data_IF_563985384098
#
_entry.id   IF_563985384098
#
_cell.length_a   1.000
_cell.length_b   1.000
_cell.length_c   1.000
_cell.angle_alpha   90.00
_cell.angle_beta   90.00
_cell.angle_gamma   90.00
#
_symmetry.space_group_name_H-M   'P 1'
#
loop_
_entity.id
_entity.type
_entity.pdbx_description
1 polymer ?
2 polymer ?
3 non-polymer ?
4 non-polymer ?
5 water ?
#
# COMPACT_ATOMS: atom_id res chain seq x y z
N UNK A 1 -13.98 -16.03 4.25
CA UNK A 1 -14.99 -15.62 5.29
C UNK A 1 -14.47 -16.01 6.68
N UNK A 2 -14.00 -17.24 6.83
CA UNK A 2 -13.45 -17.83 8.09
C UNK A 2 -12.22 -17.03 8.59
N UNK A 3 -11.65 -16.14 7.77
CA UNK A 3 -10.48 -15.29 8.14
C UNK A 3 -10.96 -13.96 8.74
N UNK A 4 -12.28 -13.78 8.90
CA UNK A 4 -12.92 -12.57 9.49
C UNK A 4 -14.06 -12.98 10.41
N UNK A 5 -14.49 -12.06 11.29
CA UNK A 5 -15.55 -12.27 12.31
C UNK A 5 -16.81 -11.49 11.90
N UNK A 6 -17.63 -12.08 11.02
CA UNK A 6 -18.88 -11.47 10.48
C UNK A 6 -20.01 -11.65 11.51
N UNK A 7 -20.79 -10.60 11.76
CA UNK A 7 -21.77 -10.53 12.88
C UNK A 7 -23.14 -10.02 12.42
N UNK A 8 -23.42 -9.95 11.11
CA UNK A 8 -24.72 -9.49 10.57
C UNK A 8 -24.90 -9.94 9.10
N UNK A 9 -26.15 -9.89 8.62
CA UNK A 9 -26.54 -10.18 7.21
C UNK A 9 -25.88 -9.16 6.28
N UNK A 10 -25.93 -7.87 6.64
CA UNK A 10 -25.39 -6.73 5.86
C UNK A 10 -23.87 -6.90 5.71
N UNK A 11 -23.17 -7.25 6.80
CA UNK A 11 -21.71 -7.50 6.83
C UNK A 11 -21.38 -8.68 5.90
N UNK A 12 -22.18 -9.74 5.96
CA UNK A 12 -22.00 -10.98 5.13
C UNK A 12 -22.21 -10.62 3.65
N UNK A 13 -23.24 -9.84 3.34
CA UNK A 13 -23.58 -9.40 1.94
C UNK A 13 -22.44 -8.54 1.39
N UNK A 14 -21.91 -7.61 2.19
CA UNK A 14 -20.77 -6.73 1.83
C UNK A 14 -19.55 -7.60 1.50
N UNK A 15 -19.30 -8.65 2.28
CA UNK A 15 -18.14 -9.57 2.13
C UNK A 15 -18.27 -10.38 0.83
N UNK A 16 -19.46 -10.93 0.57
CA UNK A 16 -19.78 -11.74 -0.65
C UNK A 16 -19.68 -10.85 -1.90
N UNK A 17 -19.78 -9.53 -1.74
CA UNK A 17 -19.76 -8.53 -2.83
C UNK A 17 -18.31 -8.30 -3.32
N UNK A 18 -17.31 -8.61 -2.48
CA UNK A 18 -15.90 -8.18 -2.66
C UNK A 18 -15.34 -8.64 -4.00
N UNK A 19 -15.51 -9.91 -4.43
CA UNK A 19 -14.94 -10.36 -5.70
C UNK A 19 -15.42 -9.55 -6.92
N UNK A 20 -16.60 -8.93 -6.83
CA UNK A 20 -17.24 -8.13 -7.92
C UNK A 20 -16.62 -6.73 -7.97
N UNK A 21 -15.82 -6.33 -6.97
CA UNK A 21 -15.03 -5.08 -6.97
C UNK A 21 -13.74 -5.26 -7.79
N UNK A 22 -13.20 -6.48 -7.84
CA UNK A 22 -11.89 -6.80 -8.47
C UNK A 22 -11.90 -6.34 -9.94
N UNK A 23 -10.84 -5.62 -10.35
CA UNK A 23 -10.69 -5.06 -11.71
C UNK A 23 -10.33 -6.18 -12.69
N UNK A 24 -10.93 -6.17 -13.88
CA UNK A 24 -10.56 -7.09 -14.99
C UNK A 24 -9.20 -6.64 -15.56
N UNK A 25 -8.64 -7.40 -16.48
CA UNK A 25 -7.24 -7.23 -16.97
C UNK A 25 -7.09 -5.86 -17.67
N UNK A 26 -8.08 -5.44 -18.47
CA UNK A 26 -8.05 -4.14 -19.18
C UNK A 26 -8.11 -2.99 -18.15
N UNK A 27 -8.96 -3.14 -17.12
CA UNK A 27 -9.09 -2.15 -16.01
C UNK A 27 -7.78 -2.07 -15.24
N UNK A 28 -7.11 -3.21 -15.02
CA UNK A 28 -5.79 -3.32 -14.34
C UNK A 28 -4.72 -2.59 -15.16
N UNK A 29 -4.72 -2.79 -16.48
CA UNK A 29 -3.77 -2.16 -17.44
C UNK A 29 -3.88 -0.63 -17.32
N UNK A 30 -5.10 -0.11 -17.27
CA UNK A 30 -5.39 1.35 -17.19
C UNK A 30 -5.05 1.86 -15.78
N UNK A 31 -5.35 1.08 -14.74
CA UNK A 31 -5.01 1.40 -13.32
C UNK A 31 -3.49 1.49 -13.18
N UNK A 32 -2.76 0.51 -13.72
CA UNK A 32 -1.27 0.48 -13.77
C UNK A 32 -0.76 1.77 -14.41
N UNK A 33 -1.20 2.05 -15.65
CA UNK A 33 -0.82 3.26 -16.43
C UNK A 33 -1.07 4.51 -15.59
N UNK A 34 -2.27 4.63 -15.02
CA UNK A 34 -2.71 5.79 -14.20
C UNK A 34 -1.78 5.97 -12.99
N UNK A 35 -1.64 4.93 -12.16
CA UNK A 35 -0.90 4.99 -10.87
C UNK A 35 0.60 5.21 -11.14
N UNK A 36 1.15 4.59 -12.19
CA UNK A 36 2.54 4.81 -12.66
C UNK A 36 2.77 6.29 -12.93
N UNK A 37 1.85 6.92 -13.68
CA UNK A 37 1.92 8.35 -14.08
C UNK A 37 1.68 9.24 -12.85
N UNK A 38 0.78 8.84 -11.95
CA UNK A 38 0.47 9.61 -10.71
C UNK A 38 1.74 9.79 -9.87
N UNK A 39 2.62 8.78 -9.84
CA UNK A 39 3.94 8.85 -9.18
C UNK A 39 4.92 9.66 -10.05
N UNK A 40 5.11 9.25 -11.31
CA UNK A 40 6.15 9.80 -12.22
C UNK A 40 5.89 11.30 -12.48
N UNK A 41 4.63 11.67 -12.76
CA UNK A 41 4.23 13.07 -13.08
C UNK A 41 3.96 13.86 -11.80
N UNK A 42 3.98 13.21 -10.63
CA UNK A 42 3.69 13.83 -9.31
C UNK A 42 2.31 14.49 -9.36
N UNK A 43 1.33 13.81 -9.96
CA UNK A 43 -0.01 14.34 -10.31
C UNK A 43 -1.09 13.49 -9.64
N UNK A 44 -1.58 13.89 -8.43
CA UNK A 44 -2.54 13.10 -7.68
C UNK A 44 -3.83 12.70 -8.43
N UNK A 45 -4.29 13.54 -9.35
CA UNK A 45 -5.57 13.34 -10.09
C UNK A 45 -5.30 13.23 -11.60
N UNK A 46 -4.20 12.59 -11.99
CA UNK A 46 -3.93 12.20 -13.40
C UNK A 46 -4.93 11.11 -13.79
N UNK A 47 -5.55 11.25 -14.97
CA UNK A 47 -6.61 10.36 -15.51
C UNK A 47 -7.77 10.24 -14.52
N UNK A 48 -8.19 11.38 -13.93
CA UNK A 48 -9.34 11.50 -13.01
C UNK A 48 -10.63 11.09 -13.74
N UNK A 49 -10.73 11.37 -15.05
CA UNK A 49 -11.90 11.06 -15.90
C UNK A 49 -12.07 9.54 -16.01
N UNK A 50 -10.98 8.82 -16.35
CA UNK A 50 -10.95 7.34 -16.41
C UNK A 50 -11.38 6.77 -15.06
N UNK A 51 -10.77 7.26 -13.98
CA UNK A 51 -11.04 6.85 -12.57
C UNK A 51 -12.53 7.03 -12.27
N UNK A 52 -13.10 8.17 -12.68
CA UNK A 52 -14.54 8.50 -12.49
C UNK A 52 -15.39 7.50 -13.29
N UNK A 53 -15.04 7.27 -14.56
CA UNK A 53 -15.73 6.32 -15.47
C UNK A 53 -15.66 4.90 -14.89
N UNK A 54 -14.49 4.51 -14.35
CA UNK A 54 -14.26 3.17 -13.74
C UNK A 54 -15.21 2.97 -12.55
N UNK A 55 -15.29 3.96 -11.66
CA UNK A 55 -16.14 3.96 -10.44
C UNK A 55 -17.60 3.73 -10.84
N UNK A 56 -18.08 4.44 -11.88
CA UNK A 56 -19.46 4.34 -12.41
C UNK A 56 -19.71 2.92 -12.94
N UNK A 57 -18.81 2.41 -13.78
CA UNK A 57 -18.89 1.05 -14.38
C UNK A 57 -18.91 0.00 -13.25
N UNK A 58 -18.02 0.15 -12.28
CA UNK A 58 -17.86 -0.80 -11.13
C UNK A 58 -19.13 -0.80 -10.26
N UNK A 59 -19.74 0.37 -10.04
CA UNK A 59 -21.00 0.50 -9.26
C UNK A 59 -22.12 -0.25 -10.00
N UNK A 60 -22.16 -0.14 -11.34
CA UNK A 60 -23.14 -0.84 -12.22
C UNK A 60 -22.96 -2.35 -12.09
N UNK A 61 -21.71 -2.82 -11.95
CA UNK A 61 -21.37 -4.26 -11.76
C UNK A 61 -21.96 -4.76 -10.43
N UNK A 62 -21.89 -3.95 -9.36
CA UNK A 62 -22.45 -4.28 -8.03
C UNK A 62 -23.98 -4.32 -8.13
N UNK A 63 -24.58 -3.33 -8.80
CA UNK A 63 -26.06 -3.18 -8.96
C UNK A 63 -26.62 -4.37 -9.77
N UNK A 64 -25.87 -4.85 -10.76
CA UNK A 64 -26.24 -6.02 -11.60
C UNK A 64 -26.26 -7.29 -10.75
N UNK A 65 -25.22 -7.48 -9.91
CA UNK A 65 -25.06 -8.64 -9.00
C UNK A 65 -26.07 -8.55 -7.85
N UNK A 66 -26.30 -7.33 -7.33
CA UNK A 66 -27.22 -7.05 -6.19
C UNK A 66 -28.25 -6.00 -6.61
N UNK A 67 -29.42 -6.42 -7.15
CA UNK A 67 -30.42 -5.48 -7.68
C UNK A 67 -30.93 -4.48 -6.63
N UNK A 68 -31.13 -4.92 -5.39
CA UNK A 68 -31.54 -4.08 -4.24
C UNK A 68 -30.30 -3.73 -3.40
N UNK A 69 -29.27 -3.17 -4.04
CA UNK A 69 -28.02 -2.69 -3.40
C UNK A 69 -28.32 -1.44 -2.58
N UNK A 70 -29.23 -0.58 -3.07
CA UNK A 70 -29.59 0.73 -2.46
C UNK A 70 -30.19 0.54 -1.05
N UNK A 71 -30.73 -0.65 -0.75
CA UNK A 71 -31.45 -0.93 0.52
C UNK A 71 -30.47 -1.31 1.64
N UNK A 72 -29.30 -1.88 1.33
CA UNK A 72 -28.35 -2.40 2.36
C UNK A 72 -27.77 -1.22 3.15
N UNK A 73 -27.60 -1.41 4.46
CA UNK A 73 -27.22 -0.36 5.44
C UNK A 73 -25.69 -0.17 5.40
N UNK A 74 -25.24 0.94 4.81
CA UNK A 74 -23.81 1.28 4.59
C UNK A 74 -23.09 1.50 5.93
N UNK A 75 -23.82 1.86 6.99
CA UNK A 75 -23.30 2.06 8.36
C UNK A 75 -22.81 0.72 8.94
N UNK A 76 -23.39 -0.40 8.49
CA UNK A 76 -23.10 -1.76 9.02
C UNK A 76 -22.32 -2.57 7.97
N UNK A 77 -21.31 -1.94 7.33
CA UNK A 77 -20.43 -2.58 6.32
C UNK A 77 -19.02 -2.78 6.92
N UNK A 78 -18.86 -2.60 8.23
CA UNK A 78 -17.59 -2.79 8.96
C UNK A 78 -17.56 -4.20 9.57
N UNK A 79 -16.52 -4.97 9.24
CA UNK A 79 -16.36 -6.41 9.63
C UNK A 79 -15.19 -6.53 10.61
N UNK A 80 -15.47 -7.02 11.82
CA UNK A 80 -14.46 -7.23 12.89
C UNK A 80 -13.43 -8.28 12.42
N UNK A 81 -12.15 -8.02 12.67
CA UNK A 81 -11.01 -8.90 12.27
C UNK A 81 -10.72 -9.89 13.40
N UNK A 82 -10.38 -11.13 13.04
CA UNK A 82 -9.96 -12.20 13.99
C UNK A 82 -8.55 -11.92 14.49
N UNK A 83 -8.29 -12.18 15.77
CA UNK A 83 -6.96 -12.06 16.43
C UNK A 83 -6.50 -13.44 16.90
N UNK A 84 -5.19 -13.63 17.06
CA UNK A 84 -4.54 -14.93 17.40
C UNK A 84 -3.85 -14.85 18.76
N UNK A 85 -3.65 -16.02 19.38
CA UNK A 85 -2.76 -16.23 20.55
C UNK A 85 -1.40 -16.71 20.02
N UNK A 86 -0.33 -15.94 20.27
CA UNK A 86 1.05 -16.19 19.76
C UNK A 86 1.88 -16.93 20.81
N UNK A 87 1.24 -17.51 21.83
CA UNK A 87 1.87 -18.30 22.92
C UNK A 87 2.82 -19.35 22.32
N UNK A 88 2.32 -20.14 21.36
CA UNK A 88 3.06 -21.27 20.73
C UNK A 88 3.52 -20.89 19.31
N UNK A 89 3.61 -19.59 18.99
CA UNK A 89 4.02 -19.10 17.65
C UNK A 89 5.54 -19.27 17.50
N UNK A 90 5.97 -19.91 16.40
CA UNK A 90 7.40 -20.03 16.00
C UNK A 90 7.62 -19.15 14.76
N UNK A 91 8.86 -18.70 14.55
CA UNK A 91 9.24 -17.75 13.45
C UNK A 91 8.93 -18.37 12.09
N UNK A 92 9.09 -19.69 11.94
CA UNK A 92 8.93 -20.43 10.65
C UNK A 92 7.45 -20.40 10.24
N UNK A 93 6.54 -20.72 11.16
CA UNK A 93 5.06 -20.65 10.97
C UNK A 93 4.65 -19.20 10.70
N UNK A 94 5.20 -18.25 11.45
CA UNK A 94 4.91 -16.79 11.34
C UNK A 94 5.30 -16.29 9.94
N UNK A 95 6.52 -16.63 9.50
CA UNK A 95 7.09 -16.18 8.20
C UNK A 95 6.25 -16.74 7.04
N UNK A 96 5.71 -17.96 7.18
CA UNK A 96 4.79 -18.58 6.19
C UNK A 96 3.49 -17.76 6.11
N UNK A 97 2.91 -17.40 7.25
CA UNK A 97 1.66 -16.60 7.36
C UNK A 97 1.89 -15.21 6.73
N UNK A 98 3.03 -14.57 7.04
CA UNK A 98 3.43 -13.25 6.49
C UNK A 98 3.58 -13.34 4.97
N UNK A 99 4.19 -14.42 4.47
CA UNK A 99 4.47 -14.65 3.03
C UNK A 99 3.18 -15.01 2.27
N UNK A 100 2.16 -15.51 2.98
CA UNK A 100 0.84 -15.88 2.39
C UNK A 100 0.04 -14.59 2.11
N UNK A 101 -0.12 -14.23 0.84
CA UNK A 101 -0.76 -12.99 0.37
C UNK A 101 -2.28 -13.04 0.63
N UNK A 102 -2.86 -14.24 0.77
CA UNK A 102 -4.30 -14.47 1.01
C UNK A 102 -4.66 -14.13 2.47
N UNK A 103 -3.67 -14.11 3.38
CA UNK A 103 -3.87 -13.78 4.81
C UNK A 103 -4.08 -12.28 4.98
N UNK A 104 -5.11 -11.86 5.77
CA UNK A 104 -5.26 -10.45 6.13
C UNK A 104 -4.26 -10.05 7.21
N UNK A 105 -4.23 -8.76 7.61
CA UNK A 105 -3.34 -8.33 8.71
C UNK A 105 -3.46 -9.23 9.94
N UNK A 106 -2.31 -9.68 10.47
CA UNK A 106 -2.19 -10.64 11.60
C UNK A 106 -2.14 -9.85 12.92
N UNK A 107 -3.09 -10.10 13.82
CA UNK A 107 -3.19 -9.44 15.15
C UNK A 107 -2.84 -10.48 16.23
N UNK A 108 -1.73 -10.28 16.93
CA UNK A 108 -1.28 -11.09 18.09
C UNK A 108 -1.88 -10.50 19.37
N UNK A 109 -2.96 -11.10 19.88
CA UNK A 109 -3.74 -10.59 21.03
C UNK A 109 -2.93 -10.76 22.32
N UNK A 110 -2.67 -9.65 23.02
CA UNK A 110 -1.96 -9.62 24.32
C UNK A 110 -0.56 -10.18 24.23
N UNK A 111 0.11 -10.01 23.09
CA UNK A 111 1.46 -10.54 22.78
C UNK A 111 2.51 -9.85 23.64
N UNK A 112 2.28 -8.57 23.97
CA UNK A 112 3.23 -7.70 24.73
C UNK A 112 2.72 -7.47 26.16
N UNK A 113 1.73 -8.26 26.61
CA UNK A 113 1.05 -8.09 27.93
C UNK A 113 2.07 -8.06 29.07
N UNK A 114 3.12 -8.90 28.99
CA UNK A 114 4.12 -9.10 30.07
C UNK A 114 5.38 -8.25 29.83
N UNK A 115 5.26 -7.16 29.06
CA UNK A 115 6.34 -6.16 28.84
C UNK A 115 6.22 -5.05 29.89
N UNK A 116 7.32 -4.38 30.23
CA UNK A 116 7.36 -3.24 31.19
C UNK A 116 6.52 -2.08 30.63
N UNK A 117 6.62 -1.82 29.32
CA UNK A 117 5.90 -0.74 28.61
C UNK A 117 4.39 -0.89 28.84
N UNK A 118 3.83 -2.05 28.50
CA UNK A 118 2.36 -2.35 28.61
C UNK A 118 1.93 -2.29 30.08
N UNK A 119 2.79 -2.73 30.99
CA UNK A 119 2.49 -2.83 32.45
C UNK A 119 2.52 -1.44 33.10
N UNK A 120 3.49 -0.59 32.74
CA UNK A 120 3.84 0.63 33.52
C UNK A 120 3.69 1.92 32.68
N UNK A 121 4.01 1.89 31.38
CA UNK A 121 4.11 3.13 30.53
C UNK A 121 2.75 3.84 30.45
N UNK A 122 2.75 5.11 30.86
CA UNK A 122 1.65 6.10 30.70
C UNK A 122 2.29 7.44 30.36
N UNK A 123 1.49 8.46 30.02
CA UNK A 123 1.97 9.85 29.78
C UNK A 123 2.67 10.36 31.04
N UNK A 124 2.14 10.03 32.22
CA UNK A 124 2.65 10.49 33.55
C UNK A 124 3.97 9.79 33.86
N UNK A 125 3.98 8.46 33.76
CA UNK A 125 5.14 7.56 34.06
C UNK A 125 6.34 7.93 33.17
N UNK A 126 6.10 8.16 31.88
CA UNK A 126 7.15 8.46 30.88
C UNK A 126 7.79 9.84 31.17
N UNK A 127 7.02 10.80 31.69
CA UNK A 127 7.48 12.20 31.92
C UNK A 127 8.61 12.21 32.96
N UNK A 128 8.48 11.45 34.06
CA UNK A 128 9.41 11.51 35.22
C UNK A 128 10.61 10.57 35.01
N UNK A 129 10.41 9.42 34.37
CA UNK A 129 11.42 8.33 34.26
C UNK A 129 12.22 8.42 32.95
N UNK A 130 11.69 9.11 31.93
CA UNK A 130 12.31 9.22 30.58
C UNK A 130 12.45 10.70 30.20
N UNK A 131 13.26 11.44 30.96
CA UNK A 131 13.46 12.91 30.81
C UNK A 131 14.50 13.19 29.72
N UNK A 132 15.34 12.20 29.38
CA UNK A 132 16.51 12.36 28.47
C UNK A 132 16.18 11.85 27.06
N UNK A 133 15.08 11.11 26.89
CA UNK A 133 14.66 10.51 25.60
C UNK A 133 14.30 11.61 24.61
N UNK A 134 14.89 11.58 23.41
CA UNK A 134 14.61 12.49 22.27
C UNK A 134 14.04 11.67 21.11
N UNK A 135 12.99 12.18 20.45
CA UNK A 135 12.35 11.52 19.26
C UNK A 135 12.30 12.53 18.11
N UNK A 136 12.43 12.05 16.87
CA UNK A 136 12.32 12.88 15.63
C UNK A 136 10.86 13.34 15.51
N UNK A 137 10.62 14.64 15.71
CA UNK A 137 9.26 15.26 15.70
C UNK A 137 9.37 16.77 15.42
N UNK A 138 8.24 17.40 15.11
CA UNK A 138 8.13 18.87 14.86
C UNK A 138 6.66 19.28 15.01
N UNK A 139 6.41 20.55 15.36
CA UNK A 139 5.06 21.15 15.39
C UNK A 139 4.50 21.30 14.00
N UNK A 140 3.20 20.97 13.81
CA UNK A 140 2.49 21.04 12.52
C UNK A 140 2.56 22.46 11.96
N UNK A 148 14.17 18.93 14.04
CA UNK A 148 15.09 17.76 14.11
C UNK A 148 14.57 16.78 15.17
N UNK A 149 15.14 16.82 16.39
CA UNK A 149 14.73 15.98 17.55
C UNK A 149 14.19 16.88 18.66
N UNK A 150 13.17 16.41 19.38
CA UNK A 150 12.55 17.10 20.55
C UNK A 150 12.47 16.13 21.73
N UNK A 151 12.54 16.67 22.96
CA UNK A 151 12.44 15.88 24.22
C UNK A 151 11.05 15.24 24.31
N UNK A 152 11.00 13.93 24.55
CA UNK A 152 9.74 13.15 24.72
C UNK A 152 8.92 13.78 25.86
N UNK A 153 9.57 14.10 26.97
CA UNK A 153 8.97 14.80 28.15
C UNK A 153 8.21 16.04 27.66
N UNK A 154 8.85 16.87 26.83
CA UNK A 154 8.29 18.15 26.29
C UNK A 154 6.98 17.88 25.54
N UNK A 155 6.97 16.86 24.68
CA UNK A 155 5.79 16.45 23.85
C UNK A 155 4.69 15.93 24.78
N UNK A 156 5.05 15.04 25.71
CA UNK A 156 4.11 14.39 26.67
C UNK A 156 3.43 15.47 27.55
N UNK A 157 4.21 16.43 28.06
CA UNK A 157 3.71 17.54 28.91
C UNK A 157 2.70 18.39 28.13
N UNK A 158 3.03 18.75 26.89
CA UNK A 158 2.19 19.59 25.99
C UNK A 158 0.87 18.88 25.68
N UNK A 159 0.91 17.54 25.49
CA UNK A 159 -0.28 16.70 25.20
C UNK A 159 -1.16 16.58 26.45
N UNK A 160 -0.57 16.70 27.64
CA UNK A 160 -1.28 16.61 28.94
C UNK A 160 -1.90 17.97 29.30
N UNK A 161 -1.38 19.05 28.71
CA UNK A 161 -1.89 20.44 28.89
C UNK A 161 -3.09 20.65 27.96
N UNK A 162 -4.27 20.93 28.53
CA UNK A 162 -5.54 21.14 27.79
C UNK A 162 -5.51 22.47 27.04
N UNK A 163 -4.81 23.47 27.59
CA UNK A 163 -4.75 24.86 27.06
C UNK A 163 -3.66 24.99 25.98
N UNK A 164 -2.85 23.94 25.77
CA UNK A 164 -1.72 23.92 24.81
C UNK A 164 -2.22 24.22 23.40
N UNK A 165 -1.42 24.98 22.63
CA UNK A 165 -1.73 25.45 21.25
C UNK A 165 -1.10 24.49 20.23
N UNK A 166 0.17 24.15 20.42
CA UNK A 166 0.99 23.39 19.42
C UNK A 166 0.71 21.89 19.55
N UNK A 167 0.36 21.25 18.43
CA UNK A 167 0.33 19.77 18.24
C UNK A 167 1.63 19.34 17.55
N UNK A 168 2.22 18.24 18.00
CA UNK A 168 3.54 17.73 17.53
C UNK A 168 3.34 16.55 16.57
N UNK A 169 3.83 16.69 15.34
CA UNK A 169 3.91 15.61 14.32
C UNK A 169 5.16 14.78 14.57
N UNK A 170 4.98 13.48 14.84
CA UNK A 170 6.09 12.50 15.08
C UNK A 170 6.40 11.79 13.76
N UNK A 171 7.65 11.86 13.30
CA UNK A 171 8.15 11.26 12.04
C UNK A 171 8.32 9.74 12.24
N UNK A 172 7.71 8.92 11.37
CA UNK A 172 7.73 7.43 11.49
C UNK A 172 8.99 6.88 10.80
N UNK A 173 9.70 7.72 10.03
CA UNK A 173 11.03 7.39 9.44
C UNK A 173 12.14 7.75 10.44
N UNK A 174 12.22 6.98 11.53
CA UNK A 174 13.20 7.14 12.63
C UNK A 174 13.79 5.78 13.01
N UNK A 175 14.74 5.77 13.94
CA UNK A 175 15.38 4.53 14.48
C UNK A 175 15.57 4.71 15.98
N UNK A 176 14.47 4.69 16.74
CA UNK A 176 14.45 4.94 18.22
C UNK A 176 15.14 3.78 18.94
N UNK A 177 15.05 2.55 18.41
CA UNK A 177 15.67 1.33 19.00
C UNK A 177 17.18 1.32 18.71
N UNK A 178 17.61 1.97 17.63
CA UNK A 178 19.05 2.20 17.33
C UNK A 178 19.59 3.24 18.31
N UNK A 179 18.85 4.34 18.50
CA UNK A 179 19.21 5.47 19.39
C UNK A 179 19.20 4.99 20.85
N UNK A 180 18.18 4.25 21.25
CA UNK A 180 17.95 3.77 22.64
C UNK A 180 17.73 2.26 22.62
N UNK A 181 18.81 1.45 22.55
CA UNK A 181 18.70 -0.01 22.49
C UNK A 181 17.98 -0.65 23.70
N UNK A 182 17.99 0.03 24.85
CA UNK A 182 17.38 -0.46 26.12
C UNK A 182 15.86 -0.55 25.98
N UNK A 183 15.25 0.28 25.12
CA UNK A 183 13.78 0.32 24.89
C UNK A 183 13.28 -0.97 24.23
N UNK A 184 14.15 -1.67 23.48
CA UNK A 184 13.80 -2.90 22.72
C UNK A 184 13.13 -3.91 23.66
N UNK A 185 13.81 -4.27 24.74
CA UNK A 185 13.33 -5.28 25.74
C UNK A 185 12.16 -4.71 26.54
N UNK A 186 12.12 -3.39 26.75
CA UNK A 186 11.09 -2.69 27.55
C UNK A 186 9.72 -2.76 26.85
N UNK A 187 9.68 -2.52 25.53
CA UNK A 187 8.44 -2.56 24.70
C UNK A 187 8.22 -3.99 24.18
N UNK A 188 9.26 -4.83 24.23
CA UNK A 188 9.21 -6.24 23.79
C UNK A 188 9.41 -6.36 22.28
N UNK A 189 10.28 -5.54 21.71
CA UNK A 189 10.57 -5.48 20.26
C UNK A 189 11.42 -6.69 19.84
N UNK A 190 12.15 -7.30 20.78
CA UNK A 190 13.03 -8.48 20.53
C UNK A 190 12.16 -9.68 20.11
N UNK A 191 10.92 -9.75 20.59
CA UNK A 191 9.91 -10.77 20.18
C UNK A 191 9.61 -10.63 18.69
N UNK A 192 9.52 -9.40 18.19
CA UNK A 192 9.24 -9.08 16.75
C UNK A 192 10.46 -9.49 15.92
N UNK A 193 11.67 -9.09 16.35
CA UNK A 193 12.96 -9.38 15.67
C UNK A 193 13.15 -10.90 15.55
N UNK A 194 12.83 -11.65 16.61
CA UNK A 194 12.88 -13.13 16.67
C UNK A 194 11.98 -13.73 15.59
N UNK A 195 10.74 -13.24 15.49
CA UNK A 195 9.70 -13.74 14.54
C UNK A 195 10.14 -13.51 13.10
N UNK A 196 10.89 -12.43 12.82
CA UNK A 196 11.28 -11.99 11.46
C UNK A 196 12.73 -12.39 11.14
N UNK A 197 13.47 -12.97 12.08
CA UNK A 197 14.90 -13.34 11.90
C UNK A 197 15.02 -14.31 10.71
N UNK A 198 15.85 -13.95 9.72
CA UNK A 198 16.10 -14.73 8.51
C UNK A 198 15.13 -14.40 7.39
N UNK A 199 14.18 -13.48 7.64
CA UNK A 199 13.13 -13.04 6.69
C UNK A 199 13.29 -11.55 6.40
N UNK A 200 13.21 -10.71 7.43
CA UNK A 200 13.29 -9.22 7.33
C UNK A 200 14.15 -8.66 8.47
N UNK A 201 14.74 -7.47 8.24
CA UNK A 201 15.48 -6.66 9.23
C UNK A 201 14.67 -5.40 9.54
N UNK A 202 14.77 -4.90 10.77
CA UNK A 202 14.05 -3.69 11.25
C UNK A 202 14.73 -2.45 10.67
N UNK A 203 14.12 -1.84 9.65
CA UNK A 203 14.64 -0.66 8.91
C UNK A 203 14.40 0.62 9.71
N UNK A 204 13.19 0.79 10.25
CA UNK A 204 12.76 1.99 11.02
C UNK A 204 12.00 1.57 12.28
N UNK A 205 12.14 2.36 13.35
CA UNK A 205 11.43 2.21 14.64
C UNK A 205 11.12 3.59 15.22
N UNK A 206 9.92 3.77 15.79
CA UNK A 206 9.46 5.06 16.38
C UNK A 206 8.46 4.79 17.50
N UNK A 207 8.44 5.65 18.52
CA UNK A 207 7.43 5.66 19.62
C UNK A 207 6.44 6.79 19.34
N UNK A 208 5.14 6.46 19.24
CA UNK A 208 4.05 7.42 18.99
C UNK A 208 3.27 7.66 20.28
N UNK A 209 3.22 8.92 20.71
CA UNK A 209 2.45 9.42 21.88
C UNK A 209 1.51 10.51 21.38
N UNK A 210 0.23 10.47 21.77
CA UNK A 210 -0.82 11.37 21.27
C UNK A 210 -1.92 11.60 22.27
N UNK A 211 -2.63 12.73 22.12
CA UNK A 211 -3.93 13.03 22.78
C UNK A 211 -5.01 12.91 21.69
N UNK A 212 -6.11 13.65 21.78
CA UNK A 212 -7.23 13.63 20.79
C UNK A 212 -7.20 14.90 19.92
N UNK A 213 -6.16 15.74 20.06
CA UNK A 213 -5.94 16.91 19.17
C UNK A 213 -5.47 16.42 17.79
N UNK A 214 -4.83 15.26 17.75
CA UNK A 214 -4.59 14.45 16.51
C UNK A 214 -5.57 13.27 16.51
N UNK A 215 -6.59 13.31 15.66
CA UNK A 215 -7.70 12.32 15.63
C UNK A 215 -7.19 10.95 15.18
N UNK A 216 -6.11 10.91 14.37
CA UNK A 216 -5.49 9.67 13.88
C UNK A 216 -4.85 9.89 12.51
N UNK A 217 -4.95 8.88 11.63
CA UNK A 217 -4.38 8.88 10.26
C UNK A 217 -5.46 8.46 9.26
N UNK A 218 -5.58 9.22 8.17
CA UNK A 218 -6.58 8.94 7.10
C UNK A 218 -6.08 7.85 6.17
N UNK A 219 -6.95 7.36 5.30
CA UNK A 219 -6.65 6.27 4.35
C UNK A 219 -5.33 6.48 3.61
N UNK A 220 -4.49 5.46 3.63
CA UNK A 220 -3.17 5.42 2.95
C UNK A 220 -2.63 3.98 2.98
N UNK A 221 -1.51 3.72 2.35
CA UNK A 221 -0.96 2.34 2.38
C UNK A 221 0.56 2.38 2.44
N UNK A 222 1.18 1.29 2.87
CA UNK A 222 2.64 1.23 2.97
C UNK A 222 3.26 0.39 1.86
N UNK A 223 4.54 0.59 1.63
CA UNK A 223 5.32 -0.14 0.59
C UNK A 223 6.29 -1.11 1.26
N UNK A 224 6.14 -1.35 2.57
CA UNK A 224 6.98 -2.27 3.38
C UNK A 224 6.10 -3.00 4.41
N UNK A 225 6.68 -3.96 5.13
CA UNK A 225 6.00 -4.70 6.23
C UNK A 225 6.03 -3.82 7.49
N UNK A 226 4.87 -3.62 8.11
CA UNK A 226 4.68 -2.75 9.30
C UNK A 226 4.22 -3.58 10.50
N UNK A 227 4.74 -3.25 11.69
CA UNK A 227 4.33 -3.83 13.01
C UNK A 227 3.96 -2.67 13.95
N UNK A 228 2.69 -2.61 14.38
CA UNK A 228 2.17 -1.61 15.34
C UNK A 228 2.05 -2.27 16.72
N UNK A 229 2.84 -1.80 17.69
CA UNK A 229 2.92 -2.32 19.08
C UNK A 229 2.11 -1.41 20.00
N UNK A 230 0.89 -1.81 20.35
CA UNK A 230 -0.04 -0.99 21.19
C UNK A 230 0.39 -1.12 22.66
N UNK A 231 0.74 0.00 23.29
CA UNK A 231 1.33 0.07 24.67
C UNK A 231 0.28 0.61 25.64
N UNK A 232 -0.35 1.75 25.31
CA UNK A 232 -1.35 2.45 26.17
C UNK A 232 -2.47 3.04 25.30
N UNK A 233 -3.72 2.99 25.80
CA UNK A 233 -4.91 3.51 25.10
C UNK A 233 -5.37 2.56 24.01
N UNK A 234 -6.35 2.98 23.20
CA UNK A 234 -6.97 2.15 22.13
C UNK A 234 -7.01 2.96 20.83
N UNK A 235 -6.59 2.32 19.72
CA UNK A 235 -6.73 2.83 18.33
C UNK A 235 -7.63 1.86 17.55
N UNK A 236 -8.65 2.36 16.86
CA UNK A 236 -9.47 1.57 15.91
C UNK A 236 -8.83 1.68 14.52
N UNK A 237 -8.41 0.55 13.96
CA UNK A 237 -7.82 0.44 12.60
C UNK A 237 -8.93 0.05 11.62
N UNK A 238 -9.01 0.75 10.48
CA UNK A 238 -9.79 0.34 9.28
C UNK A 238 -8.83 -0.24 8.24
N UNK A 239 -9.26 -1.30 7.53
CA UNK A 239 -8.56 -1.88 6.36
C UNK A 239 -9.60 -2.18 5.27
N UNK A 240 -9.15 -2.15 4.01
CA UNK A 240 -9.84 -2.78 2.84
C UNK A 240 -8.85 -3.76 2.20
N UNK A 241 -9.36 -4.76 1.48
CA UNK A 241 -8.53 -5.69 0.68
C UNK A 241 -7.70 -4.86 -0.29
N UNK A 242 -6.40 -5.17 -0.48
CA UNK A 242 -5.55 -4.43 -1.41
C UNK A 242 -6.14 -4.24 -2.81
N UNK A 243 -6.94 -5.22 -3.27
CA UNK A 243 -7.57 -5.25 -4.62
C UNK A 243 -8.75 -4.26 -4.68
N UNK A 244 -9.18 -3.72 -3.54
CA UNK A 244 -10.24 -2.67 -3.45
C UNK A 244 -9.60 -1.30 -3.18
N UNK A 245 -8.26 -1.23 -3.10
CA UNK A 245 -7.50 0.02 -2.86
C UNK A 245 -7.92 1.15 -3.79
N UNK A 246 -8.25 0.83 -5.06
CA UNK A 246 -8.56 1.78 -6.14
C UNK A 246 -9.78 2.64 -5.79
N UNK A 247 -10.70 2.14 -4.94
CA UNK A 247 -11.97 2.84 -4.59
C UNK A 247 -11.69 4.04 -3.69
N UNK A 248 -10.49 4.11 -3.08
CA UNK A 248 -10.07 5.20 -2.16
C UNK A 248 -9.48 6.38 -2.93
N UNK A 249 -9.34 6.26 -4.26
CA UNK A 249 -8.68 7.24 -5.15
C UNK A 249 -7.22 7.40 -4.71
N UNK A 250 -6.41 6.32 -4.77
CA UNK A 250 -5.03 6.37 -4.31
C UNK A 250 -4.15 7.28 -5.20
N UNK A 251 -3.10 7.86 -4.61
CA UNK A 251 -2.11 8.70 -5.30
C UNK A 251 -0.79 8.68 -4.53
N UNK A 252 0.23 9.36 -5.05
CA UNK A 252 1.60 9.41 -4.48
C UNK A 252 1.99 10.84 -4.11
N UNK A 253 2.58 11.00 -2.93
CA UNK A 253 3.42 12.17 -2.54
C UNK A 253 4.87 11.66 -2.45
N UNK A 254 5.44 11.30 -3.61
CA UNK A 254 6.70 10.52 -3.70
C UNK A 254 6.42 9.04 -3.50
N UNK A 255 7.44 8.20 -3.70
CA UNK A 255 7.35 6.73 -3.64
C UNK A 255 6.94 6.27 -2.23
N UNK A 256 7.41 6.98 -1.19
CA UNK A 256 7.22 6.61 0.23
C UNK A 256 5.97 7.29 0.81
N UNK A 257 5.22 8.05 0.00
CA UNK A 257 3.99 8.74 0.40
C UNK A 257 2.78 8.24 -0.36
N UNK A 258 2.44 6.96 -0.22
CA UNK A 258 1.29 6.31 -0.88
C UNK A 258 0.00 6.72 -0.16
N UNK A 259 -0.71 7.71 -0.70
CA UNK A 259 -1.87 8.39 -0.07
C UNK A 259 -3.18 7.97 -0.75
N UNK A 260 -4.31 8.47 -0.23
CA UNK A 260 -5.67 8.29 -0.77
C UNK A 260 -6.52 9.51 -0.40
N UNK A 261 -7.62 9.74 -1.12
CA UNK A 261 -8.47 10.95 -0.98
C UNK A 261 -9.75 10.63 -0.20
N UNK A 262 -9.98 9.36 0.14
CA UNK A 262 -11.17 8.91 0.91
C UNK A 262 -10.99 9.36 2.37
N UNK A 263 -11.99 10.06 2.92
CA UNK A 263 -11.98 10.61 4.31
C UNK A 263 -12.71 9.61 5.22
N UNK A 264 -11.94 8.89 6.05
CA UNK A 264 -12.42 7.81 6.95
C UNK A 264 -13.39 8.35 8.01
N UNK A 265 -13.34 9.66 8.29
CA UNK A 265 -14.14 10.32 9.37
C UNK A 265 -15.62 10.42 8.98
N UNK A 266 -15.93 10.53 7.69
CA UNK A 266 -17.27 10.94 7.20
C UNK A 266 -18.29 9.83 7.46
N UNK A 267 -19.55 10.23 7.71
CA UNK A 267 -20.73 9.34 7.88
C UNK A 267 -20.88 8.47 6.63
N UNK A 268 -21.19 7.18 6.81
CA UNK A 268 -21.27 6.18 5.71
C UNK A 268 -22.43 6.51 4.77
N UNK A 269 -23.48 7.18 5.27
CA UNK A 269 -24.65 7.63 4.46
C UNK A 269 -24.27 8.87 3.64
N UNK A 270 -23.29 9.65 4.09
CA UNK A 270 -22.67 10.76 3.30
C UNK A 270 -21.81 10.17 2.19
N UNK A 271 -20.99 9.15 2.53
CA UNK A 271 -20.17 8.36 1.57
C UNK A 271 -21.07 7.72 0.51
N UNK A 272 -22.23 7.22 0.91
CA UNK A 272 -23.23 6.57 0.02
C UNK A 272 -23.53 7.50 -1.17
N UNK A 273 -23.64 8.81 -0.92
CA UNK A 273 -23.97 9.85 -1.94
C UNK A 273 -22.76 10.08 -2.86
N UNK A 274 -21.57 10.30 -2.29
CA UNK A 274 -20.38 10.84 -3.00
C UNK A 274 -19.41 9.72 -3.42
N UNK A 275 -19.27 8.67 -2.61
CA UNK A 275 -18.32 7.54 -2.82
C UNK A 275 -19.02 6.21 -2.59
N UNK A 276 -20.04 5.85 -3.40
CA UNK A 276 -20.84 4.64 -3.16
C UNK A 276 -20.03 3.33 -3.13
N UNK A 277 -18.96 3.21 -3.91
CA UNK A 277 -18.08 1.99 -3.91
C UNK A 277 -17.52 1.77 -2.51
N UNK A 278 -16.95 2.81 -1.90
CA UNK A 278 -16.40 2.78 -0.52
C UNK A 278 -17.53 2.47 0.48
N UNK A 279 -18.72 3.05 0.26
CA UNK A 279 -19.91 2.92 1.14
C UNK A 279 -20.36 1.46 1.22
N UNK A 280 -20.38 0.75 0.09
CA UNK A 280 -20.89 -0.64 -0.05
C UNK A 280 -19.77 -1.67 0.15
N UNK A 281 -18.50 -1.26 0.04
CA UNK A 281 -17.31 -2.13 0.18
C UNK A 281 -17.27 -2.72 1.58
N UNK A 282 -16.83 -4.00 1.75
CA UNK A 282 -16.54 -4.54 3.07
C UNK A 282 -15.27 -3.90 3.63
N UNK A 283 -15.38 -3.22 4.77
CA UNK A 283 -14.24 -2.54 5.45
C UNK A 283 -13.94 -3.30 6.75
N UNK A 284 -12.72 -3.80 6.89
CA UNK A 284 -12.26 -4.59 8.07
C UNK A 284 -11.77 -3.61 9.13
N UNK A 285 -12.08 -3.89 10.41
CA UNK A 285 -11.68 -3.05 11.56
C UNK A 285 -11.21 -3.93 12.72
N UNK A 286 -10.27 -3.40 13.51
CA UNK A 286 -9.82 -3.99 14.80
C UNK A 286 -9.60 -2.84 15.80
N UNK A 287 -10.03 -3.04 17.05
CA UNK A 287 -9.70 -2.16 18.20
C UNK A 287 -8.39 -2.67 18.82
N UNK A 288 -7.27 -2.02 18.52
CA UNK A 288 -5.93 -2.41 19.02
C UNK A 288 -5.81 -1.93 20.48
N UNK A 289 -5.78 -2.86 21.43
CA UNK A 289 -5.74 -2.61 22.89
C UNK A 289 -4.32 -2.84 23.41
N UNK A 290 -3.95 -2.30 24.59
CA UNK A 290 -2.60 -2.47 25.13
C UNK A 290 -2.15 -3.94 25.16
N UNK A 291 -0.96 -4.23 24.64
CA UNK A 291 -0.38 -5.59 24.55
C UNK A 291 -0.59 -6.22 23.19
N UNK A 292 -1.55 -5.72 22.41
CA UNK A 292 -1.87 -6.24 21.05
C UNK A 292 -0.81 -5.73 20.06
N UNK A 293 -0.38 -6.60 19.14
CA UNK A 293 0.50 -6.25 17.98
C UNK A 293 -0.26 -6.62 16.71
N UNK A 294 -0.27 -5.71 15.72
CA UNK A 294 -0.82 -5.96 14.36
C UNK A 294 0.34 -5.95 13.36
N UNK A 295 0.48 -7.03 12.59
CA UNK A 295 1.42 -7.18 11.45
C UNK A 295 0.62 -7.14 10.14
N UNK A 296 1.01 -6.26 9.20
CA UNK A 296 0.40 -6.20 7.85
C UNK A 296 1.49 -5.92 6.80
N UNK A 297 1.34 -6.55 5.64
CA UNK A 297 2.29 -6.54 4.50
C UNK A 297 2.02 -5.30 3.63
N UNK A 298 2.67 -5.23 2.46
CA UNK A 298 2.63 -4.07 1.54
C UNK A 298 1.24 -3.91 0.93
N UNK A 299 0.85 -2.66 0.65
CA UNK A 299 -0.30 -2.26 -0.21
C UNK A 299 -1.63 -2.69 0.44
N UNK A 300 -1.67 -2.79 1.77
CA UNK A 300 -2.91 -2.92 2.58
C UNK A 300 -3.35 -1.52 3.01
N UNK A 301 -4.33 -0.89 2.34
CA UNK A 301 -4.75 0.44 2.72
C UNK A 301 -5.35 0.40 4.13
N UNK A 302 -5.10 1.44 4.93
CA UNK A 302 -5.62 1.48 6.31
C UNK A 302 -5.79 2.92 6.79
N UNK A 303 -6.72 3.10 7.71
CA UNK A 303 -6.96 4.38 8.42
C UNK A 303 -6.94 4.06 9.91
N UNK A 304 -6.49 5.01 10.73
CA UNK A 304 -6.43 4.80 12.20
C UNK A 304 -7.21 5.92 12.90
N UNK A 305 -8.03 5.55 13.88
CA UNK A 305 -8.84 6.53 14.64
C UNK A 305 -8.62 6.33 16.14
N UNK A 306 -8.03 7.33 16.80
CA UNK A 306 -7.78 7.32 18.26
C UNK A 306 -9.13 7.36 18.99
N UNK A 307 -9.40 6.39 19.87
CA UNK A 307 -10.70 6.21 20.57
C UNK A 307 -10.57 6.50 22.07
N UNK A 308 -9.35 6.66 22.59
CA UNK A 308 -9.07 6.99 24.02
C UNK A 308 -8.44 8.38 24.10
N UNK A 309 -8.63 9.11 25.24
CA UNK A 309 -8.07 10.45 25.39
C UNK A 309 -6.56 10.55 25.13
N UNK A 310 -5.80 9.55 25.57
CA UNK A 310 -4.32 9.44 25.35
C UNK A 310 -4.01 8.05 24.80
N UNK A 311 -2.98 7.95 23.94
CA UNK A 311 -2.49 6.67 23.34
C UNK A 311 -0.96 6.65 23.36
N UNK A 312 -0.38 5.48 23.58
CA UNK A 312 1.08 5.19 23.37
C UNK A 312 1.17 3.94 22.49
N UNK A 313 1.95 4.02 21.40
CA UNK A 313 2.10 2.94 20.39
C UNK A 313 3.51 3.03 19.77
N UNK A 314 4.24 1.91 19.75
CA UNK A 314 5.53 1.75 19.04
C UNK A 314 5.27 1.18 17.65
N UNK A 315 6.01 1.66 16.64
CA UNK A 315 5.89 1.21 15.23
C UNK A 315 7.26 0.69 14.76
N UNK A 316 7.27 -0.49 14.15
CA UNK A 316 8.48 -1.13 13.56
C UNK A 316 8.23 -1.43 12.08
N UNK A 317 9.04 -0.86 11.19
CA UNK A 317 9.01 -1.14 9.73
C UNK A 317 10.11 -2.15 9.40
N UNK A 318 9.75 -3.24 8.71
CA UNK A 318 10.64 -4.37 8.38
C UNK A 318 10.90 -4.39 6.86
N UNK A 319 12.13 -4.70 6.46
CA UNK A 319 12.58 -4.80 5.04
C UNK A 319 13.12 -6.21 4.79
N UNK A 320 12.78 -6.82 3.65
CA UNK A 320 13.16 -8.21 3.28
C UNK A 320 14.68 -8.29 3.11
N UNK A 321 15.34 -9.25 3.76
CA UNK A 321 16.82 -9.46 3.71
C UNK A 321 17.11 -10.94 3.41
N UNK A 322 18.32 -11.23 2.94
CA UNK A 322 18.91 -12.59 2.85
C UNK A 322 20.17 -12.62 3.72
N UNK A 323 20.11 -13.29 4.87
CA UNK A 323 21.24 -13.37 5.86
C UNK A 323 22.48 -13.93 5.17
N UNK A 324 22.30 -14.99 4.37
CA UNK A 324 23.39 -15.67 3.62
C UNK A 324 24.16 -14.62 2.82
N UNK A 325 23.46 -13.85 1.96
CA UNK A 325 24.05 -12.86 1.03
C UNK A 325 24.34 -11.54 1.77
N UNK A 326 23.49 -11.17 2.74
CA UNK A 326 23.48 -9.89 3.50
C UNK A 326 22.65 -8.84 2.75
N UNK A 327 22.41 -9.06 1.44
CA UNK A 327 21.79 -8.09 0.50
C UNK A 327 20.27 -8.08 0.66
N UNK A 328 19.58 -7.29 -0.17
CA UNK A 328 18.11 -7.21 -0.27
C UNK A 328 17.54 -8.61 -0.52
N UNK A 329 16.55 -9.01 0.27
CA UNK A 329 15.79 -10.26 0.07
C UNK A 329 14.79 -10.12 -1.06
N UNK A 330 14.36 -11.23 -1.64
CA UNK A 330 13.30 -11.29 -2.69
C UNK A 330 12.04 -10.61 -2.15
N UNK A 331 11.38 -9.79 -2.98
CA UNK A 331 10.14 -9.05 -2.62
C UNK A 331 9.05 -10.06 -2.24
N UNK A 332 8.37 -9.81 -1.12
CA UNK A 332 7.33 -10.70 -0.52
C UNK A 332 6.17 -10.84 -1.50
N UNK A 333 5.48 -12.01 -1.57
CA UNK A 333 4.29 -12.13 -2.39
C UNK A 333 3.18 -11.16 -1.92
N UNK A 334 2.41 -10.62 -2.86
CA UNK A 334 1.42 -9.53 -2.62
C UNK A 334 0.19 -9.74 -3.50
N UNK A 335 -0.93 -9.09 -3.14
CA UNK A 335 -2.20 -9.08 -3.91
C UNK A 335 -2.18 -7.93 -4.93
N UNK A 336 -1.19 -7.03 -4.84
CA UNK A 336 -1.00 -5.90 -5.79
C UNK A 336 0.45 -5.87 -6.26
N UNK A 337 0.90 -6.87 -7.05
CA UNK A 337 2.26 -6.87 -7.60
C UNK A 337 2.56 -5.68 -8.53
N UNK A 338 1.52 -5.04 -9.08
CA UNK A 338 1.65 -3.85 -9.99
C UNK A 338 2.40 -2.72 -9.25
N UNK A 339 2.20 -2.59 -7.93
CA UNK A 339 2.84 -1.53 -7.10
C UNK A 339 4.34 -1.79 -6.98
N UNK A 340 4.77 -3.06 -6.97
CA UNK A 340 6.20 -3.44 -7.00
C UNK A 340 6.83 -2.89 -8.28
N UNK A 341 6.16 -3.11 -9.43
CA UNK A 341 6.61 -2.66 -10.77
C UNK A 341 6.74 -1.13 -10.79
N UNK A 342 5.76 -0.41 -10.25
CA UNK A 342 5.71 1.09 -10.23
C UNK A 342 6.87 1.62 -9.38
N UNK A 343 7.02 1.11 -8.15
CA UNK A 343 8.02 1.60 -7.16
C UNK A 343 9.44 1.25 -7.62
N UNK A 344 9.63 0.06 -8.22
CA UNK A 344 10.94 -0.43 -8.72
C UNK A 344 11.38 0.34 -9.96
N UNK A 345 10.51 1.18 -10.54
CA UNK A 345 10.80 2.05 -11.71
C UNK A 345 11.30 3.43 -11.24
N UNK A 346 11.08 3.78 -9.97
CA UNK A 346 11.43 5.11 -9.39
C UNK A 346 12.87 5.05 -8.85
N UNK A 347 13.82 5.82 -9.43
CA UNK A 347 15.22 5.79 -8.97
C UNK A 347 15.38 6.28 -7.53
N UNK A 348 14.56 7.24 -7.09
CA UNK A 348 14.51 7.77 -5.70
C UNK A 348 14.23 6.63 -4.71
N UNK A 349 13.22 5.81 -5.01
CA UNK A 349 12.79 4.65 -4.18
C UNK A 349 13.87 3.57 -4.16
N UNK A 350 14.49 3.32 -5.32
CA UNK A 350 15.59 2.31 -5.47
C UNK A 350 16.76 2.70 -4.56
N UNK A 351 17.20 3.96 -4.64
CA UNK A 351 18.31 4.54 -3.82
C UNK A 351 17.95 4.45 -2.34
N UNK A 352 16.72 4.84 -1.99
CA UNK A 352 16.16 4.81 -0.60
C UNK A 352 16.30 3.40 -0.02
N UNK A 353 15.96 2.38 -0.82
CA UNK A 353 15.95 0.95 -0.40
C UNK A 353 17.40 0.47 -0.18
N UNK A 354 18.34 0.96 -0.98
CA UNK A 354 19.79 0.65 -0.88
C UNK A 354 20.41 1.39 0.31
N UNK A 355 19.96 2.62 0.56
CA UNK A 355 20.39 3.46 1.73
C UNK A 355 20.00 2.77 3.04
N UNK A 356 18.82 2.16 3.08
CA UNK A 356 18.34 1.34 4.26
C UNK A 356 19.39 0.28 4.56
N UNK A 357 19.84 -0.46 3.55
CA UNK A 357 20.76 -1.63 3.67
C UNK A 357 22.17 -1.16 4.02
N UNK A 358 22.60 -0.01 3.51
CA UNK A 358 23.86 0.67 3.91
C UNK A 358 23.79 1.02 5.40
N UNK A 359 22.62 1.40 5.89
CA UNK A 359 22.38 1.87 7.28
C UNK A 359 22.26 0.67 8.24
N UNK A 360 21.92 -0.52 7.73
CA UNK A 360 21.94 -1.78 8.51
C UNK A 360 23.39 -2.14 8.86
N UNK A 361 24.31 -1.98 7.89
CA UNK A 361 25.75 -2.19 8.06
C UNK A 361 26.42 -0.99 8.71
N UNK B 2 9.59 0.83 -31.95
CA UNK B 2 9.86 -0.42 -31.16
C UNK B 2 8.56 -0.91 -30.50
N UNK B 3 8.52 -2.20 -30.13
CA UNK B 3 7.38 -2.87 -29.45
C UNK B 3 7.89 -3.47 -28.14
N UNK B 4 7.10 -3.35 -27.07
CA UNK B 4 7.53 -3.56 -25.66
C UNK B 4 6.64 -4.60 -24.97
N UNK B 5 7.26 -5.63 -24.38
CA UNK B 5 6.59 -6.63 -23.50
C UNK B 5 6.59 -6.07 -22.07
N UNK B 6 5.42 -5.61 -21.60
CA UNK B 6 5.24 -4.91 -20.29
C UNK B 6 4.50 -5.85 -19.33
N UNK B 7 5.03 -6.03 -18.12
CA UNK B 7 4.40 -6.83 -17.04
C UNK B 7 3.52 -5.90 -16.18
N UNK B 8 2.28 -6.31 -15.93
CA UNK B 8 1.30 -5.61 -15.07
C UNK B 8 0.86 -6.53 -13.93
N UNK B 9 1.83 -7.15 -13.24
CA UNK B 9 1.60 -8.05 -12.09
C UNK B 9 1.44 -9.49 -12.54
N UNK B 10 0.19 -9.96 -12.68
CA UNK B 10 -0.15 -11.38 -12.92
C UNK B 10 -0.39 -11.66 -14.41
N UNK B 11 -0.18 -10.65 -15.28
CA UNK B 11 -0.26 -10.80 -16.76
C UNK B 11 0.73 -9.86 -17.43
N UNK B 12 1.17 -10.23 -18.64
CA UNK B 12 2.00 -9.41 -19.56
C UNK B 12 1.12 -8.84 -20.67
N UNK B 13 1.52 -7.70 -21.23
CA UNK B 13 0.91 -7.10 -22.45
C UNK B 13 2.03 -6.68 -23.40
N UNK B 14 1.77 -6.72 -24.72
CA UNK B 14 2.65 -6.13 -25.76
C UNK B 14 2.11 -4.74 -26.09
N UNK B 15 2.91 -3.69 -25.85
CA UNK B 15 2.56 -2.27 -26.14
C UNK B 15 3.24 -1.87 -27.45
N UNK B 16 2.47 -1.30 -28.38
CA UNK B 16 2.93 -0.80 -29.70
C UNK B 16 2.60 0.69 -29.81
N UNK B 17 3.46 1.59 -29.28
CA UNK B 17 3.20 3.03 -29.28
C UNK B 17 2.88 3.61 -30.67
N UNK B 18 3.62 3.18 -31.71
CA UNK B 18 3.48 3.64 -33.11
C UNK B 18 2.04 3.43 -33.60
N UNK B 19 1.43 2.29 -33.25
CA UNK B 19 0.07 1.88 -33.68
C UNK B 19 -0.98 2.34 -32.67
N UNK B 20 -0.56 2.85 -31.50
CA UNK B 20 -1.43 3.17 -30.34
C UNK B 20 -2.30 1.93 -30.04
N UNK B 21 -1.66 0.77 -29.88
CA UNK B 21 -2.30 -0.52 -29.58
C UNK B 21 -1.48 -1.28 -28.54
N UNK B 22 -2.15 -1.87 -27.54
CA UNK B 22 -1.56 -2.84 -26.60
C UNK B 22 -2.45 -4.10 -26.57
N UNK B 23 -1.83 -5.26 -26.36
CA UNK B 23 -2.46 -6.60 -26.43
C UNK B 23 -2.15 -7.38 -25.15
N UNK B 24 -3.19 -7.70 -24.36
CA UNK B 24 -3.08 -8.48 -23.10
C UNK B 24 -2.87 -9.96 -23.46
N UNK B 25 -1.77 -10.55 -22.97
CA UNK B 25 -1.41 -11.98 -23.19
C UNK B 25 -1.96 -12.81 -22.03
N UNK B 26 -2.59 -13.95 -22.35
CA UNK B 26 -3.09 -14.95 -21.37
C UNK B 26 -2.47 -16.31 -21.69
N UNK B 27 -2.77 -17.33 -20.88
CA UNK B 27 -2.28 -18.72 -21.07
C UNK B 27 -3.18 -19.42 -22.10
N UNK B 28 -3.15 -18.93 -23.35
CA UNK B 28 -3.94 -19.48 -24.49
C UNK B 28 -3.06 -19.50 -25.75
N UNK B 29 -3.50 -20.21 -26.78
CA UNK B 29 -2.75 -20.48 -28.03
C UNK B 29 -2.43 -19.16 -28.75
N UNK B 30 -3.44 -18.32 -28.96
CA UNK B 30 -3.35 -17.02 -29.69
C UNK B 30 -2.24 -16.16 -29.07
N UNK B 31 -2.20 -16.07 -27.74
CA UNK B 31 -1.21 -15.29 -26.96
C UNK B 31 0.19 -15.88 -27.11
N UNK B 32 0.32 -17.19 -26.87
CA UNK B 32 1.62 -17.94 -26.86
C UNK B 32 2.25 -17.90 -28.26
N UNK B 33 1.44 -18.02 -29.32
CA UNK B 33 1.90 -18.00 -30.74
C UNK B 33 2.38 -16.59 -31.09
N UNK B 34 1.61 -15.55 -30.71
CA UNK B 34 1.96 -14.12 -30.95
C UNK B 34 3.23 -13.77 -30.16
N UNK B 35 3.34 -14.24 -28.91
CA UNK B 35 4.52 -14.02 -28.04
C UNK B 35 5.75 -14.69 -28.66
N UNK B 36 5.59 -15.91 -29.19
CA UNK B 36 6.67 -16.69 -29.86
C UNK B 36 7.21 -15.88 -31.05
N UNK B 37 6.31 -15.35 -31.89
CA UNK B 37 6.66 -14.52 -33.08
C UNK B 37 7.40 -13.26 -32.62
N UNK B 38 6.93 -12.61 -31.56
CA UNK B 38 7.52 -11.39 -30.96
C UNK B 38 8.98 -11.66 -30.56
N UNK B 39 9.22 -12.74 -29.82
CA UNK B 39 10.54 -13.10 -29.22
C UNK B 39 11.50 -13.62 -30.31
N UNK B 40 11.00 -14.38 -31.27
CA UNK B 40 11.82 -15.11 -32.28
C UNK B 40 12.20 -14.19 -33.46
N UNK B 41 11.70 -12.95 -33.48
CA UNK B 41 12.05 -11.93 -34.49
C UNK B 41 11.35 -12.16 -35.82
N UNK B 42 10.28 -12.97 -35.83
CA UNK B 42 9.43 -13.25 -37.01
C UNK B 42 8.30 -12.22 -37.07
N UNK B 43 7.61 -12.09 -38.21
CA UNK B 43 6.46 -11.17 -38.39
C UNK B 43 5.41 -11.50 -37.32
N UNK B 44 5.00 -10.51 -36.52
CA UNK B 44 4.07 -10.69 -35.37
C UNK B 44 2.64 -10.52 -35.87
N UNK B 45 1.81 -11.56 -35.72
CA UNK B 45 0.40 -11.61 -36.19
C UNK B 45 -0.51 -11.03 -35.10
N UNK B 46 -0.51 -9.70 -34.96
CA UNK B 46 -1.32 -8.96 -33.94
C UNK B 46 -2.82 -9.06 -34.27
N UNK B 47 -3.15 -9.49 -35.50
CA UNK B 47 -4.55 -9.63 -36.01
C UNK B 47 -5.33 -10.68 -35.20
N UNK B 48 -4.64 -11.67 -34.61
CA UNK B 48 -5.28 -12.78 -33.86
C UNK B 48 -5.46 -12.39 -32.38
N UNK B 49 -5.11 -11.17 -31.98
CA UNK B 49 -5.36 -10.61 -30.62
C UNK B 49 -6.22 -9.35 -30.74
N UNK B 50 -6.93 -8.99 -29.65
CA UNK B 50 -7.79 -7.78 -29.56
C UNK B 50 -6.94 -6.57 -29.21
N UNK B 51 -6.88 -5.54 -30.07
CA UNK B 51 -6.11 -4.32 -29.77
C UNK B 51 -6.89 -3.39 -28.83
N UNK B 52 -6.23 -2.92 -27.76
CA UNK B 52 -6.78 -1.95 -26.78
C UNK B 52 -5.89 -0.72 -26.78
N UNK B 53 -6.34 0.38 -26.18
CA UNK B 53 -5.49 1.56 -25.87
C UNK B 53 -5.88 2.19 -24.54
N UNK B 54 -4.90 2.82 -23.89
CA UNK B 54 -5.01 3.44 -22.54
C UNK B 54 -6.03 4.58 -22.60
N UNK B 55 -6.78 4.76 -21.51
CA UNK B 55 -7.99 5.63 -21.47
C UNK B 55 -7.65 6.99 -20.86
N UNK B 56 -6.46 7.50 -21.15
CA UNK B 56 -6.10 8.94 -21.03
C UNK B 56 -6.71 9.67 -22.23
N UNK B 57 -7.26 10.86 -22.00
CA UNK B 57 -7.86 11.73 -23.06
C UNK B 57 -6.73 12.41 -23.83
N UNK B 58 -6.95 12.67 -25.13
CA UNK B 58 -6.04 13.43 -26.01
C UNK B 58 -5.77 14.81 -25.40
N UNK B 59 -6.73 15.34 -24.63
CA UNK B 59 -6.69 16.66 -23.96
C UNK B 59 -6.62 16.47 -22.44
N UNK B 60 -5.77 15.55 -21.97
CA UNK B 60 -5.51 15.32 -20.52
C UNK B 60 -4.90 16.59 -19.92
N UNK B 61 -5.51 17.11 -18.84
CA UNK B 61 -4.99 18.24 -18.03
C UNK B 61 -4.92 17.81 -16.56
N UNK B 62 -3.81 18.12 -15.88
CA UNK B 62 -3.54 17.72 -14.48
C UNK B 62 -2.71 18.80 -13.77
N UNK B 63 -2.73 18.79 -12.44
CA UNK B 63 -1.86 19.60 -11.55
C UNK B 63 -0.82 18.69 -10.89
N UNK B 64 0.43 19.13 -10.78
CA UNK B 64 1.48 18.46 -9.96
C UNK B 64 1.27 18.89 -8.50
N UNK B 65 2.11 18.41 -7.58
CA UNK B 65 1.99 18.68 -6.12
C UNK B 65 2.35 20.14 -5.81
N UNK B 66 3.09 20.81 -6.71
CA UNK B 66 3.44 22.25 -6.61
C UNK B 66 2.27 23.12 -7.11
N UNK B 67 1.18 22.49 -7.57
CA UNK B 67 -0.07 23.13 -8.08
C UNK B 67 0.16 23.69 -9.50
N UNK B 68 1.30 23.38 -10.13
CA UNK B 68 1.60 23.79 -11.53
C UNK B 68 0.67 23.01 -12.48
N UNK B 69 0.09 23.69 -13.46
CA UNK B 69 -0.92 23.13 -14.40
C UNK B 69 -0.23 22.64 -15.68
N UNK B 70 -0.54 21.40 -16.08
CA UNK B 70 -0.02 20.73 -17.31
C UNK B 70 -1.21 20.36 -18.21
N UNK B 71 -0.99 20.41 -19.54
CA UNK B 71 -1.96 20.01 -20.58
C UNK B 71 -1.22 19.12 -21.60
N UNK B 72 -1.81 17.98 -21.98
CA UNK B 72 -1.22 17.03 -22.95
C UNK B 72 -1.25 17.66 -24.35
N UNK B 73 -0.11 17.66 -25.04
CA UNK B 73 0.08 18.31 -26.35
C UNK B 73 0.72 19.69 -26.22
N UNK B 74 1.00 20.14 -24.98
CA UNK B 74 1.62 21.46 -24.68
C UNK B 74 2.87 21.26 -23.82
N UNK B 75 2.69 21.05 -22.50
CA UNK B 75 3.80 20.88 -21.53
C UNK B 75 4.44 19.49 -21.73
N UNK B 76 3.63 18.49 -22.09
CA UNK B 76 4.08 17.10 -22.39
C UNK B 76 3.33 16.60 -23.63
N UNK B 77 4.05 16.06 -24.61
CA UNK B 77 3.49 15.46 -25.85
C UNK B 77 2.93 14.06 -25.52
N UNK B 78 1.97 13.59 -26.34
CA UNK B 78 1.35 12.26 -26.20
C UNK B 78 2.42 11.18 -26.36
N UNK B 79 3.36 11.38 -27.31
CA UNK B 79 4.52 10.50 -27.57
C UNK B 79 5.39 10.38 -26.32
N UNK B 80 5.63 11.49 -25.63
CA UNK B 80 6.47 11.58 -24.41
C UNK B 80 5.77 10.86 -23.24
N UNK B 81 4.44 10.98 -23.13
CA UNK B 81 3.62 10.33 -22.08
C UNK B 81 3.74 8.80 -22.22
N UNK B 82 3.64 8.29 -23.45
CA UNK B 82 3.70 6.82 -23.75
C UNK B 82 5.12 6.31 -23.49
N UNK B 83 6.15 7.10 -23.83
CA UNK B 83 7.57 6.82 -23.49
C UNK B 83 7.69 6.47 -22.00
N UNK B 84 6.98 7.21 -21.15
CA UNK B 84 7.11 7.14 -19.66
C UNK B 84 6.50 5.83 -19.13
N UNK B 85 5.78 5.06 -19.97
CA UNK B 85 5.20 3.74 -19.59
C UNK B 85 6.01 2.58 -20.18
N UNK B 86 6.76 2.79 -21.27
CA UNK B 86 7.40 1.69 -22.06
C UNK B 86 8.93 1.72 -21.93
N UNK B 87 9.55 2.91 -21.98
CA UNK B 87 11.03 3.06 -22.06
C UNK B 87 11.71 2.50 -20.81
N UNK B 88 12.92 1.96 -20.97
CA UNK B 88 13.78 1.40 -19.91
C UNK B 88 14.06 2.46 -18.84
N UNK B 89 14.17 3.72 -19.24
CA UNK B 89 14.50 4.87 -18.37
C UNK B 89 13.36 5.16 -17.38
N UNK B 90 12.10 4.88 -17.74
CA UNK B 90 10.89 5.37 -17.04
C UNK B 90 10.09 4.23 -16.38
N UNK B 91 10.06 3.03 -16.97
CA UNK B 91 9.26 1.89 -16.43
C UNK B 91 10.07 0.60 -16.52
N UNK B 92 11.28 0.58 -15.95
CA UNK B 92 12.17 -0.61 -15.95
C UNK B 92 11.59 -1.71 -15.05
N UNK B 93 10.81 -1.32 -14.02
CA UNK B 93 10.14 -2.26 -13.10
C UNK B 93 9.17 -3.19 -13.83
N UNK B 94 8.63 -2.76 -14.97
CA UNK B 94 7.61 -3.49 -15.77
C UNK B 94 8.20 -4.11 -17.05
N UNK B 95 9.33 -3.56 -17.55
CA UNK B 95 9.86 -3.88 -18.90
C UNK B 95 10.50 -5.28 -18.91
N UNK B 96 9.81 -6.25 -19.50
CA UNK B 96 10.25 -7.69 -19.60
C UNK B 96 11.21 -7.83 -20.80
N UNK B 97 10.82 -7.28 -21.96
CA UNK B 97 11.59 -7.35 -23.21
C UNK B 97 11.18 -6.20 -24.16
N UNK B 98 12.07 -5.85 -25.09
CA UNK B 98 11.84 -4.82 -26.15
C UNK B 98 12.24 -5.42 -27.50
N UNK B 99 11.47 -5.09 -28.55
CA UNK B 99 11.72 -5.55 -29.94
C UNK B 99 11.89 -4.33 -30.86
N UNK B 100 13.00 -4.25 -31.59
CA UNK B 100 13.24 -3.26 -32.66
C UNK B 100 12.30 -3.59 -33.82
N UNK B 101 11.58 -2.58 -34.33
CA UNK B 101 10.49 -2.71 -35.34
C UNK B 101 11.08 -3.12 -36.71
N UNK B 102 12.18 -2.47 -37.11
CA UNK B 102 12.83 -2.69 -38.44
C UNK B 102 13.55 -4.06 -38.45
N UNK B 103 14.62 -4.19 -37.67
CA UNK B 103 15.57 -5.33 -37.72
C UNK B 103 14.95 -6.59 -37.09
N UNK B 104 13.97 -6.42 -36.19
CA UNK B 104 13.31 -7.54 -35.49
C UNK B 104 14.20 -8.13 -34.41
N UNK B 105 15.17 -7.35 -33.91
CA UNK B 105 16.13 -7.74 -32.84
C UNK B 105 15.43 -7.57 -31.49
N UNK B 106 15.52 -8.60 -30.63
CA UNK B 106 14.80 -8.66 -29.33
C UNK B 106 15.84 -8.66 -28.19
N UNK B 107 15.67 -7.74 -27.24
CA UNK B 107 16.44 -7.69 -25.97
C UNK B 107 15.52 -8.14 -24.83
N UNK B 108 15.89 -9.22 -24.12
CA UNK B 108 15.12 -9.80 -22.98
C UNK B 108 15.80 -9.35 -21.68
N UNK B 109 15.06 -8.63 -20.83
CA UNK B 109 15.52 -8.11 -19.52
C UNK B 109 15.18 -9.11 -18.41
N UNK B 110 13.92 -9.56 -18.37
CA UNK B 110 13.36 -10.43 -17.29
C UNK B 110 12.92 -11.78 -17.89
N UNK B 111 13.85 -12.74 -17.96
CA UNK B 111 13.62 -14.11 -18.49
C UNK B 111 12.57 -14.82 -17.64
N UNK B 112 12.55 -14.55 -16.33
CA UNK B 112 11.64 -15.17 -15.34
C UNK B 112 10.18 -14.76 -15.59
N UNK B 113 9.95 -13.61 -16.24
CA UNK B 113 8.60 -13.03 -16.48
C UNK B 113 8.07 -13.39 -17.88
N UNK B 114 8.88 -14.04 -18.72
CA UNK B 114 8.50 -14.41 -20.11
C UNK B 114 7.34 -15.41 -20.08
N UNK B 115 7.48 -16.50 -19.32
CA UNK B 115 6.40 -17.50 -19.08
C UNK B 115 5.62 -17.09 -17.83
N UNK B 116 4.36 -16.68 -18.02
CA UNK B 116 3.47 -16.16 -16.94
C UNK B 116 2.37 -17.18 -16.66
#
# INVERSE_FOLDING_TARGET
MEKYDIQSETQRKAFDLMPHFFLDQEEQANFHFMMHMRLLLNAPEFMATFERDLFEKKLADLQAKCPDLANMDCADTFIKMKSYDFSNMDRHTFQHMINDASNPPIIAKGFLNDTKAVQQWTHEYLIEHYKDTEIIAVGYDEKETSLKKLKLEKILRSQLDKDSKVSYYINNSAEIFNDYPDLIDEVGAEKILDLFYGHSANSFSQLFVGNLRTWGTNWHQGNDISCALMISGVKRWYFIDPRLGYILRPFFDGANGMSAKMDARLDMNFHKIHSPLYAYAPKFYVDLEPGDVIFFTKYWPHAVINTTPLQIMANMRMTEVNLDTMTKGKDVPTLMPVYDNILNSDPSFIKFKFDIFNNLGKKSKTIGDENYFSAYTSTGDVLTNGDKQ
MSEYLINSGEFNMIVCPADKAYYILNDDRASTETLQEFLDGEKVQYHRLKPLWFKYRADESWQDLNKKEYRLGKELSEAELIDRFVLKAFNFGSLVAVRDSQTGAVKIFKRDKLKMSVR
#
